data_IF_231809100589
#
_entry.id   IF_231809100589
#
_cell.length_a   1.000
_cell.length_b   1.000
_cell.length_c   1.000
_cell.angle_alpha   90.00
_cell.angle_beta   90.00
_cell.angle_gamma   90.00
#
_symmetry.space_group_name_H-M   'P 1'
#
loop_
_entity.id
_entity.type
_entity.pdbx_description
1 polymer ?
#
# COMPACT_ATOMS: atom_id res chain seq x y z
N UNK A 1 35.20 56.04 6.62
CA UNK A 1 35.45 55.06 5.66
C UNK A 1 35.06 53.43 5.89
N UNK A 2 36.08 53.61 6.72
CA UNK A 2 36.29 51.82 6.93
C UNK A 2 34.90 51.30 8.05
N UNK A 3 34.41 52.00 8.57
CA UNK A 3 32.99 51.43 9.43
C UNK A 3 31.70 50.51 8.17
N UNK A 4 31.53 51.57 7.67
CA UNK A 4 30.38 50.78 6.62
C UNK A 4 30.75 49.64 5.60
N UNK A 5 31.86 49.42 5.10
CA UNK A 5 32.40 48.59 4.75
C UNK A 5 32.45 47.41 5.39
N UNK A 6 32.64 46.94 6.60
CA UNK A 6 32.58 46.29 7.40
C UNK A 6 30.94 45.84 7.43
N UNK A 7 30.42 46.50 7.52
CA UNK A 7 28.78 46.16 8.03
C UNK A 7 27.89 45.39 6.57
N UNK A 8 28.41 45.99 5.92
CA UNK A 8 27.90 45.11 4.35
C UNK A 8 28.30 43.89 4.17
N UNK A 9 29.83 43.90 4.63
CA UNK A 9 30.43 42.23 4.57
C UNK A 9 29.75 41.08 5.13
N UNK A 10 29.40 41.75 6.20
CA UNK A 10 29.13 40.57 7.42
C UNK A 10 27.41 40.50 7.16
N UNK A 11 26.65 41.73 6.59
CA UNK A 11 25.37 41.16 5.82
C UNK A 11 25.31 40.54 4.82
N UNK A 12 26.35 40.57 3.90
CA UNK A 12 26.29 39.86 2.90
C UNK A 12 26.78 38.00 2.71
N UNK A 13 27.64 37.84 3.76
CA UNK A 13 28.09 36.91 4.34
C UNK A 13 26.94 36.11 5.30
N UNK A 14 26.26 36.76 6.26
CA UNK A 14 24.67 36.13 6.64
C UNK A 14 23.72 35.93 5.70
N UNK A 15 23.52 36.78 4.58
CA UNK A 15 22.73 36.57 3.71
C UNK A 15 23.36 35.10 2.65
N UNK A 16 24.84 34.67 2.27
CA UNK A 16 25.37 33.67 1.64
C UNK A 16 25.01 32.20 2.60
N UNK A 17 25.30 32.39 3.95
CA UNK A 17 24.71 31.43 5.14
C UNK A 17 23.54 31.04 4.97
N UNK A 18 22.47 32.00 4.85
CA UNK A 18 21.22 31.57 4.90
C UNK A 18 20.66 30.73 3.83
N UNK A 19 21.54 31.22 2.03
CA UNK A 19 21.15 30.63 0.85
C UNK A 19 22.09 29.32 0.49
N UNK A 20 22.92 29.04 1.94
CA UNK A 20 23.85 27.53 1.71
C UNK A 20 23.04 26.33 2.88
N UNK A 21 22.06 26.95 3.60
CA UNK A 21 21.14 26.19 4.40
C UNK A 21 19.66 25.76 3.86
N UNK A 22 19.39 26.45 2.75
CA UNK A 22 17.91 26.28 1.44
C UNK A 22 18.54 25.36 1.04
N UNK A 23 19.77 24.11 0.80
CA UNK A 23 20.03 23.50 0.16
C UNK A 23 19.81 21.81 0.96
N UNK A 24 18.96 22.30 1.96
CA UNK A 24 18.97 21.02 2.67
C UNK A 24 18.33 19.68 2.16
N UNK A 25 18.69 19.29 1.85
CA UNK A 25 17.15 17.30 1.40
C UNK A 25 16.47 17.59 2.30
N UNK A 26 15.52 17.54 1.57
CA UNK A 26 13.79 17.80 2.86
C UNK A 26 14.13 15.94 3.02
N UNK A 27 14.04 16.06 4.34
CA UNK A 27 13.79 14.72 4.91
C UNK A 27 13.30 14.01 4.37
N UNK A 28 12.92 12.67 4.48
CA UNK A 28 12.37 11.77 3.77
C UNK A 28 10.82 11.79 4.50
N UNK A 29 9.54 11.50 4.18
CA UNK A 29 8.76 11.27 4.86
C UNK A 29 8.44 9.38 5.07
N UNK A 30 8.11 9.44 6.51
CA UNK A 30 8.44 8.43 7.30
C UNK A 30 7.27 7.41 7.01
N UNK A 31 6.97 6.33 6.11
CA UNK A 31 5.91 5.96 6.56
C UNK A 31 5.62 4.38 7.86
N UNK A 32 4.45 4.54 7.70
CA UNK A 32 3.99 3.24 8.56
C UNK A 32 3.32 2.89 8.01
N UNK A 33 2.74 1.57 8.37
CA UNK A 33 2.32 0.67 7.57
C UNK A 33 0.98 -0.06 8.90
N UNK A 34 -0.30 -0.31 7.70
CA UNK A 34 -1.48 -1.01 8.71
C UNK A 34 -1.05 -2.49 8.84
N UNK A 35 -0.94 -3.33 9.47
CA UNK A 35 -1.51 -4.62 9.98
C UNK A 35 -3.07 -5.31 10.25
N UNK A 36 -3.34 -5.06 9.14
CA UNK A 36 -5.05 -5.55 9.09
C UNK A 36 -5.61 -6.40 8.75
N UNK A 37 -5.05 -7.19 9.98
CA UNK A 37 -5.37 -8.45 9.99
C UNK A 37 -6.15 -9.12 11.31
N UNK A 38 -7.16 -9.92 11.27
CA UNK A 38 -8.52 -10.35 12.64
C UNK A 38 -7.73 -11.12 12.88
N UNK A 39 -7.16 -12.16 12.74
CA UNK A 39 -6.09 -12.95 12.83
C UNK A 39 -4.89 -13.46 12.51
N UNK A 40 -3.93 -13.25 13.09
CA UNK A 40 -2.33 -12.91 12.91
C UNK A 40 -1.89 -14.34 12.19
N UNK A 41 -1.51 -14.53 11.18
CA UNK A 41 -0.52 -15.88 10.81
C UNK A 41 0.75 -15.96 10.78
N UNK A 42 1.44 -16.70 10.38
CA UNK A 42 3.47 -16.59 10.27
C UNK A 42 3.74 -15.69 9.74
N UNK A 43 2.76 -16.03 8.41
CA UNK A 43 3.49 -14.69 6.95
C UNK A 43 3.09 -13.11 7.79
N UNK A 44 2.29 -13.39 8.74
CA UNK A 44 2.44 -11.51 9.32
C UNK A 44 3.12 -10.77 10.32
N UNK A 45 3.42 -12.17 11.25
CA UNK A 45 5.08 -12.20 12.19
C UNK A 45 6.36 -12.03 11.37
N UNK A 46 5.88 -12.88 10.32
CA UNK A 46 7.49 -12.67 9.23
C UNK A 46 7.84 -11.44 8.98
N UNK A 47 6.64 -10.37 8.19
CA UNK A 47 6.26 -9.90 6.96
C UNK A 47 6.77 -8.70 8.28
N UNK A 48 6.51 -8.37 9.19
CA UNK A 48 6.83 -7.35 10.48
C UNK A 48 8.26 -7.20 10.88
N UNK A 49 8.56 -8.40 11.09
CA UNK A 49 10.17 -8.59 11.43
C UNK A 49 11.22 -8.07 10.07
N UNK A 50 10.59 -8.29 8.83
CA UNK A 50 11.37 -8.28 7.94
C UNK A 50 11.48 -6.76 7.22
N UNK A 51 10.34 -5.94 7.60
CA UNK A 51 10.28 -4.76 7.61
C UNK A 51 10.34 -3.97 8.68
N UNK A 52 11.07 -4.34 9.90
CA UNK A 52 10.89 -3.47 11.25
C UNK A 52 12.09 -2.42 10.65
N UNK A 53 13.09 -2.68 10.33
CA UNK A 53 14.15 -1.55 9.49
C UNK A 53 13.43 -0.91 9.08
N UNK A 54 12.17 -0.44 8.37
CA UNK A 54 11.90 0.05 7.34
C UNK A 54 10.71 0.82 7.64
N UNK A 55 9.93 0.61 8.68
CA UNK A 55 8.88 1.26 9.13
C UNK A 55 8.92 1.77 10.35
N UNK A 56 8.14 3.55 10.49
CA UNK A 56 8.61 3.96 11.45
C UNK A 56 7.49 3.31 12.52
N UNK A 57 6.03 3.13 12.36
CA UNK A 57 5.24 2.63 13.63
C UNK A 57 4.21 1.55 12.50
N UNK A 58 3.76 0.73 13.49
CA UNK A 58 2.57 -0.45 13.29
C UNK A 58 1.45 -0.08 13.62
N UNK A 59 0.53 0.06 12.67
CA UNK A 59 -1.27 0.44 12.62
C UNK A 59 -1.57 -0.70 12.79
N UNK A 60 -1.88 -1.15 13.90
CA UNK A 60 -2.46 -3.03 14.08
C UNK A 60 -4.26 -2.55 14.48
N UNK A 61 -4.58 -3.72 13.86
CA UNK A 61 -6.30 -3.77 13.83
C UNK A 61 -6.48 -4.03 14.79
N UNK A 62 -6.82 -3.37 16.21
CA UNK A 62 -7.57 -3.73 17.39
C UNK A 62 -8.76 -4.63 17.74
N UNK A 63 -9.91 -3.90 17.14
CA UNK A 63 -11.26 -4.16 17.34
C UNK A 63 -11.69 -3.72 16.09
N UNK A 64 -12.83 -4.15 15.70
CA UNK A 64 -14.05 -3.54 14.13
C UNK A 64 -15.63 -3.41 14.96
N UNK A 65 -16.06 -2.42 15.01
CA UNK A 65 -18.36 -2.28 15.64
C UNK A 65 -18.37 -2.87 14.08
N UNK A 66 -19.41 -3.82 13.76
CA UNK A 66 -19.96 -3.64 12.52
C UNK A 66 -21.45 -3.44 12.62
N UNK A 67 -22.09 -2.92 11.54
CA UNK A 67 -22.97 -2.66 11.34
C UNK A 67 -24.55 -2.65 12.71
N UNK A 68 -24.21 -3.72 13.12
CA UNK A 68 -25.18 -4.51 14.35
C UNK A 68 -24.37 -3.50 15.76
N UNK A 69 -23.18 -2.73 15.60
CA UNK A 69 -22.70 -2.72 16.77
C UNK A 69 -22.08 -3.61 17.45
N UNK A 70 -22.26 -5.30 16.73
CA UNK A 70 -21.59 -5.67 17.61
C UNK A 70 -20.10 -5.64 17.34
N UNK A 71 -19.13 -6.07 18.97
CA UNK A 71 -17.54 -6.11 17.78
C UNK A 71 -17.06 -7.49 18.08
N UNK A 72 -16.19 -7.51 16.57
CA UNK A 72 -15.08 -8.16 16.25
C UNK A 72 -13.99 -7.52 17.12
N UNK A 73 -13.23 -8.18 18.18
CA UNK A 73 -11.87 -8.46 18.99
C UNK A 73 -11.04 -9.05 17.88
N UNK A 74 -9.85 -8.41 17.15
CA UNK A 74 -8.53 -8.79 16.50
C UNK A 74 -7.98 -9.55 17.54
N UNK A 75 -6.56 -10.46 17.06
CA UNK A 75 -6.32 -11.58 17.90
C UNK A 75 -4.54 -11.21 16.92
N UNK A 76 -4.17 -9.70 17.76
CA UNK A 76 -2.49 -9.81 16.94
C UNK A 76 -1.51 -10.47 18.36
N UNK A 77 -0.43 -11.02 17.26
CA UNK A 77 0.49 -11.56 17.88
C UNK A 77 1.66 -10.37 18.79
N UNK A 78 1.51 -10.24 19.72
CA UNK A 78 2.38 -9.63 20.87
C UNK A 78 3.95 -9.90 20.91
N UNK A 79 4.25 -10.92 20.47
CA UNK A 79 5.37 -11.24 20.92
C UNK A 79 6.12 -11.01 20.06
N UNK A 80 5.48 -10.68 17.93
CA UNK A 80 5.92 -10.51 16.97
C UNK A 80 6.09 -9.05 17.24
N UNK A 81 4.84 -8.33 17.94
CA UNK A 81 4.87 -6.51 17.86
C UNK A 81 6.13 -6.32 18.78
N UNK A 82 6.19 -6.82 19.88
CA UNK A 82 7.53 -6.69 21.23
C UNK A 82 8.70 -7.02 20.26
N UNK A 83 8.83 -8.13 19.75
CA UNK A 83 10.22 -7.97 18.77
C UNK A 83 10.78 -7.32 17.99
N UNK A 84 9.41 -6.73 17.15
CA UNK A 84 10.16 -5.33 16.13
C UNK A 84 10.57 -4.35 16.49
N UNK A 85 10.09 -4.06 18.22
CA UNK A 85 10.62 -3.13 18.52
C UNK A 85 10.42 -1.20 18.29
N UNK A 86 8.91 -1.66 17.38
CA UNK A 86 8.74 -0.43 16.81
C UNK A 86 7.82 0.13 17.72
N UNK A 87 7.16 1.94 17.76
CA UNK A 87 5.84 2.33 17.63
C UNK A 87 4.43 1.43 17.28
N UNK A 88 3.55 1.53 18.16
CA UNK A 88 2.46 0.91 17.74
C UNK A 88 0.97 1.76 17.80
N UNK A 89 0.32 2.08 17.31
CA UNK A 89 -0.74 2.68 17.51
C UNK A 89 -1.78 1.24 17.40
N UNK A 90 -2.84 1.36 18.28
CA UNK A 90 -3.88 0.87 18.13
C UNK A 90 -5.17 1.54 17.43
N UNK A 91 -5.25 0.68 15.90
CA UNK A 91 -6.61 1.07 15.19
C UNK A 91 -8.42 0.36 15.72
N UNK A 92 -8.99 1.32 15.50
CA UNK A 92 -10.79 0.46 15.82
C UNK A 92 -11.21 1.11 14.63
N UNK A 93 -11.77 -0.04 13.87
CA UNK A 93 -13.05 -0.21 12.83
C UNK A 93 -14.21 0.53 13.31
N UNK A 94 -14.80 1.08 12.88
CA UNK A 94 -16.10 1.62 12.66
C UNK A 94 -16.82 1.17 11.40
N UNK A 95 -17.77 0.25 11.40
CA UNK A 95 -18.38 0.70 9.64
C UNK A 95 -19.42 1.79 9.53
N UNK A 96 -19.09 2.13 8.75
CA UNK A 96 -19.85 3.41 8.12
C UNK A 96 -21.23 3.61 8.07
N UNK A 97 -22.08 2.50 8.57
CA UNK A 97 -23.48 2.42 8.74
C UNK A 97 -23.61 1.85 10.24
N UNK A 98 -22.81 2.07 11.25
CA UNK A 98 -23.16 1.79 12.67
C UNK A 98 -24.11 3.25 12.92
N UNK A 99 -25.09 2.74 13.77
CA UNK A 99 -26.12 3.42 14.60
C UNK A 99 -26.00 4.49 15.61
N UNK A 100 -24.70 4.01 16.21
CA UNK A 100 -24.44 4.66 17.38
C UNK A 100 -23.05 4.53 17.64
N UNK A 101 -22.54 5.38 18.05
CA UNK A 101 -20.92 5.60 17.92
C UNK A 101 -20.78 5.67 20.07
N UNK A 102 -20.66 4.30 20.34
CA UNK A 102 -20.33 4.27 21.77
C UNK A 102 -19.26 4.97 22.64
N UNK A 103 -19.05 5.29 22.80
CA UNK A 103 -17.76 6.30 23.51
C UNK A 103 -16.75 5.96 24.77
N UNK A 104 -17.75 5.45 25.24
CA UNK A 104 -17.78 4.55 26.79
C UNK A 104 -16.79 3.10 26.28
N UNK A 105 -17.81 2.45 25.34
CA UNK A 105 -16.93 1.00 25.20
C UNK A 105 -15.87 1.00 24.59
N UNK A 106 -15.74 1.65 23.29
CA UNK A 106 -14.55 2.10 22.75
C UNK A 106 -13.27 2.40 23.67
N UNK A 107 -13.67 3.26 24.83
CA UNK A 107 -12.56 3.63 26.25
C UNK A 107 -12.65 2.22 26.88
N UNK A 108 -12.92 1.58 27.47
CA UNK A 108 -12.91 0.85 28.30
C UNK A 108 -12.37 -0.21 26.85
N UNK A 109 -12.21 -0.65 25.93
CA UNK A 109 -11.37 -1.74 24.67
C UNK A 109 -9.92 -1.08 24.81
N UNK A 110 -10.29 0.12 25.03
CA UNK A 110 -8.59 1.26 25.00
C UNK A 110 -7.93 0.63 26.24
N UNK A 111 -8.46 0.66 27.20
CA UNK A 111 -7.91 0.66 28.49
C UNK A 111 -7.57 -0.81 28.50
N UNK A 112 -8.04 -1.67 28.73
CA UNK A 112 -8.18 -3.54 28.52
C UNK A 112 -6.90 -3.18 27.63
N UNK A 113 -6.89 -3.15 26.63
CA UNK A 113 -5.50 -3.54 25.71
C UNK A 113 -4.37 -2.82 25.82
N UNK A 114 -4.47 -1.61 26.33
CA UNK A 114 -3.33 -1.01 26.76
C UNK A 114 -2.68 -1.69 27.81
N UNK A 115 -3.55 -2.49 28.47
CA UNK A 115 -2.69 -2.95 29.95
C UNK A 115 -1.94 -4.46 29.53
N UNK A 116 -1.99 -5.03 28.55
CA UNK A 116 -2.00 -6.39 28.26
C UNK A 116 -0.93 -5.98 27.20
N UNK A 117 -0.83 -4.82 26.39
CA UNK A 117 0.09 -4.49 25.39
C UNK A 117 1.49 -3.73 26.34
N UNK A 118 1.17 -3.19 27.39
CA UNK A 118 2.59 -2.50 28.10
C UNK A 118 3.12 -3.62 28.64
N UNK A 119 2.40 -4.61 29.38
CA UNK A 119 2.63 -6.24 30.37
C UNK A 119 3.68 -6.47 28.94
N UNK A 120 3.15 -6.37 27.81
CA UNK A 120 4.20 -7.36 26.94
C UNK A 120 5.13 -6.66 26.09
N UNK A 121 5.50 -5.19 26.72
CA UNK A 121 6.83 -4.52 26.57
C UNK A 121 6.71 -4.09 25.16
N UNK A 122 5.39 -3.33 24.53
CA UNK A 122 4.89 -2.96 23.59
C UNK A 122 5.02 -1.21 23.77
N UNK A 123 5.33 -0.84 22.86
CA UNK A 123 5.76 0.59 22.99
C UNK A 123 4.46 1.29 22.37
N UNK A 124 2.99 1.49 23.22
CA UNK A 124 2.13 1.82 22.10
C UNK A 124 2.31 3.53 22.61
N UNK A 125 2.06 4.19 20.92
CA UNK A 125 2.69 5.62 20.61
C UNK A 125 0.82 6.51 20.15
N UNK A 126 -0.22 5.63 20.48
CA UNK A 126 -1.39 6.30 20.03
C UNK A 126 -2.79 5.16 19.91
N UNK A 127 -3.87 5.94 19.82
CA UNK A 127 -5.01 5.45 19.05
C UNK A 127 -5.35 6.12 17.83
N UNK A 128 -5.84 5.11 16.94
CA UNK A 128 -6.74 5.45 15.94
C UNK A 128 -8.08 5.17 15.79
N UNK A 129 -8.99 6.14 15.14
CA UNK A 129 -10.17 5.58 15.28
C UNK A 129 -10.19 5.58 13.67
N UNK A 130 -10.77 4.31 12.78
CA UNK A 130 -11.25 4.31 11.67
C UNK A 130 -12.52 4.12 11.10
N UNK A 131 -12.58 5.33 10.53
CA UNK A 131 -14.37 5.36 10.47
C UNK A 131 -14.75 5.64 9.10
N UNK A 132 -15.51 4.87 8.59
CA UNK A 132 -15.92 5.47 7.00
C UNK A 132 -17.10 6.36 7.34
N UNK A 133 -17.27 7.47 8.15
CA UNK A 133 -18.45 8.60 8.52
C UNK A 133 -18.93 8.71 7.25
N UNK A 134 -19.92 8.54 6.65
CA UNK A 134 -20.83 9.54 5.80
C UNK A 134 -20.80 10.74 6.61
N UNK A 135 -20.45 11.88 5.55
CA UNK A 135 -20.40 13.07 5.50
C UNK A 135 -21.13 13.77 5.98
N UNK A 136 -22.46 13.47 6.34
CA UNK A 136 -23.43 13.82 6.76
C UNK A 136 -23.50 13.86 8.24
N UNK A 137 -22.72 13.00 8.91
CA UNK A 137 -22.39 12.35 10.24
C UNK A 137 -21.46 12.82 10.72
N UNK A 138 -20.34 13.80 10.19
CA UNK A 138 -18.97 14.91 11.03
C UNK A 138 -19.63 15.07 12.06
N UNK A 139 -20.83 16.20 12.22
CA UNK A 139 -21.16 16.61 13.88
C UNK A 139 -21.00 15.13 14.88
N UNK A 140 -21.76 14.32 14.83
CA UNK A 140 -22.31 13.51 15.60
C UNK A 140 -20.46 12.52 15.79
N UNK A 141 -20.13 12.32 14.43
CA UNK A 141 -18.71 11.99 14.89
C UNK A 141 -17.83 12.73 15.55
N UNK A 142 -17.82 14.21 15.06
CA UNK A 142 -17.02 15.17 16.61
C UNK A 142 -17.72 14.87 17.83
N UNK A 143 -18.64 15.50 17.93
CA UNK A 143 -19.05 14.80 19.32
C UNK A 143 -18.27 13.24 20.22
N UNK A 144 -18.63 12.30 19.08
CA UNK A 144 -18.06 11.29 19.76
C UNK A 144 -16.41 11.02 20.15
N UNK A 145 -15.70 11.98 19.19
CA UNK A 145 -14.22 11.84 19.12
C UNK A 145 -14.11 12.89 20.24
N UNK A 146 -14.40 13.91 20.56
CA UNK A 146 -14.32 14.94 21.80
C UNK A 146 -14.67 13.57 22.86
N UNK A 147 -15.29 12.96 23.36
CA UNK A 147 -15.82 12.09 24.37
C UNK A 147 -14.25 10.93 24.50
N UNK A 148 -14.34 10.57 23.59
CA UNK A 148 -13.16 10.00 23.18
C UNK A 148 -11.63 10.61 23.64
N UNK A 149 -11.29 11.89 22.96
CA UNK A 149 -10.17 12.52 23.23
C UNK A 149 -9.93 12.64 24.76
N UNK A 150 -10.93 13.14 25.84
CA UNK A 150 -11.20 13.66 26.78
C UNK A 150 -10.83 12.31 27.71
N UNK A 151 -11.37 10.94 27.73
CA UNK A 151 -11.29 9.72 27.91
C UNK A 151 -9.69 8.91 28.00
N UNK A 152 -9.41 9.37 26.94
CA UNK A 152 -7.62 9.20 26.65
C UNK A 152 -6.45 9.85 27.84
N UNK A 153 -7.33 11.42 28.12
CA UNK A 153 -6.19 11.95 28.53
C UNK A 153 -4.81 12.62 27.10
N UNK A 154 -4.09 13.65 27.91
CA UNK A 154 -3.36 14.14 27.22
C UNK A 154 -1.97 12.72 26.76
N UNK A 155 -1.52 12.30 27.71
CA UNK A 155 -0.20 10.99 27.18
C UNK A 155 -0.58 10.49 26.17
N UNK A 156 -1.92 10.00 25.75
CA UNK A 156 -2.27 9.29 24.39
C UNK A 156 -2.51 9.80 23.33
N UNK A 157 -2.18 9.80 22.03
CA UNK A 157 -2.69 10.63 20.88
C UNK A 157 -3.44 9.98 20.54
N UNK A 158 -4.21 10.39 19.97
CA UNK A 158 -5.89 10.34 18.79
C UNK A 158 -5.61 10.85 17.57
N UNK A 159 -5.36 9.75 16.29
CA UNK A 159 -5.35 9.60 15.40
C UNK A 159 -6.96 9.28 14.50
N UNK A 160 -7.64 10.08 13.25
CA UNK A 160 -8.05 9.18 12.55
C UNK A 160 -7.76 9.25 10.72
N UNK A 161 -8.91 8.22 10.33
CA UNK A 161 -9.07 8.44 9.46
C UNK A 161 -9.94 9.40 8.23
N UNK A 162 -9.43 9.79 7.48
CA UNK A 162 -10.03 10.83 6.82
C UNK A 162 -10.21 10.34 5.26
N UNK A 163 -11.39 10.93 4.87
CA UNK A 163 -12.44 10.49 3.66
C UNK A 163 -12.24 11.43 2.51
N UNK A 164 -11.95 11.63 1.31
CA UNK A 164 -11.97 12.68 0.75
C UNK A 164 -13.52 13.05 -0.16
N UNK A 165 -14.32 12.39 0.68
CA UNK A 165 -15.53 12.98 0.23
C UNK A 165 -16.37 13.64 1.12
N UNK A 166 -15.43 13.61 1.91
CA UNK A 166 -15.25 14.65 3.29
C UNK A 166 -14.79 16.58 3.37
N UNK A 167 -13.95 16.53 1.99
CA UNK A 167 -13.35 17.78 2.00
C UNK A 167 -14.48 18.74 1.42
N UNK A 168 -15.77 18.79 1.06
CA UNK A 168 -16.37 19.35 0.68
C UNK A 168 -17.48 19.63 1.79
N UNK A 169 -17.63 19.02 2.74
CA UNK A 169 -18.59 18.85 4.46
C UNK A 169 -17.88 20.30 5.01
N UNK A 170 -19.21 21.07 5.17
CA UNK A 170 -19.09 21.80 6.17
C UNK A 170 -18.69 21.36 8.07
N UNK A 171 -19.07 20.58 7.86
CA UNK A 171 -18.22 19.32 9.57
C UNK A 171 -16.83 19.38 9.55
N UNK A 172 -16.31 19.26 8.22
CA UNK A 172 -14.95 18.81 8.55
C UNK A 172 -14.11 19.37 9.14
N UNK A 173 -13.65 20.77 9.43
CA UNK A 173 -13.13 21.75 9.94
C UNK A 173 -13.05 21.59 11.92
N UNK A 174 -14.34 21.37 12.11
CA UNK A 174 -15.23 20.98 13.52
C UNK A 174 -14.10 19.67 14.01
N UNK A 175 -14.49 18.77 12.95
CA UNK A 175 -13.82 17.61 12.90
C UNK A 175 -12.43 17.33 13.56
N UNK A 176 -11.39 17.99 12.03
CA UNK A 176 -10.41 17.97 12.63
C UNK A 176 -9.65 18.57 13.56
N UNK A 177 -10.23 19.42 14.22
CA UNK A 177 -9.52 20.29 15.50
C UNK A 177 -9.70 19.48 16.75
N UNK A 178 -10.11 17.84 16.80
CA UNK A 178 -10.10 17.46 17.42
C UNK A 178 -8.99 16.38 18.02
N UNK A 179 -8.58 15.65 16.67
CA UNK A 179 -7.47 14.60 16.53
C UNK A 179 -6.30 15.11 16.83
N UNK A 180 -4.61 15.00 17.29
CA UNK A 180 -3.99 15.08 17.44
C UNK A 180 -3.28 15.12 15.68
N UNK A 181 -3.70 14.15 14.65
CA UNK A 181 -2.93 13.44 13.50
C UNK A 181 -4.55 13.32 12.66
N UNK A 182 -4.30 13.64 11.65
CA UNK A 182 -5.15 12.84 10.83
C UNK A 182 -4.59 11.78 9.58
N UNK A 183 -5.29 10.85 9.08
CA UNK A 183 -4.89 10.05 7.78
C UNK A 183 -6.21 9.90 6.96
N UNK A 184 -5.71 10.60 5.59
CA UNK A 184 -6.24 10.85 4.50
C UNK A 184 -5.85 9.49 3.38
N UNK A 185 -7.22 9.34 3.21
CA UNK A 185 -7.24 8.02 2.64
C UNK A 185 -7.42 8.26 0.99
N UNK A 186 -6.61 8.26 0.20
CA UNK A 186 -6.32 8.34 -0.96
C UNK A 186 -6.79 7.45 -2.09
N UNK A 187 -6.88 6.24 -1.38
CA UNK A 187 -6.67 4.98 -1.69
C UNK A 187 -8.46 3.88 -1.48
N UNK A 188 -9.12 4.70 -1.20
CA UNK A 188 -10.47 4.28 -1.86
C UNK A 188 -11.05 4.53 -2.77
N UNK A 189 -11.27 3.71 -3.44
CA UNK A 189 -11.80 3.16 -4.70
C UNK A 189 -13.17 4.06 -5.12
N UNK A 190 -13.38 5.37 -5.26
CA UNK A 190 -14.89 6.16 -5.42
C UNK A 190 -15.19 5.15 -6.69
N UNK A 191 -14.96 4.87 -7.37
CA UNK A 191 -15.43 4.37 -8.97
C UNK A 191 -14.32 3.47 -9.78
N UNK A 192 -15.05 2.18 -9.98
CA UNK A 192 -14.26 1.35 -11.15
C UNK A 192 -14.08 1.81 -12.16
N UNK A 193 -14.68 2.80 -12.75
CA UNK A 193 -14.33 3.28 -14.08
C UNK A 193 -12.83 3.95 -14.20
N UNK A 194 -12.55 4.26 -13.43
CA UNK A 194 -11.47 5.01 -13.33
C UNK A 194 -10.16 4.76 -12.51
N UNK A 195 -9.81 3.81 -12.67
CA UNK A 195 -8.90 3.16 -12.23
C UNK A 195 -8.97 3.38 -10.33
N UNK A 196 -8.08 1.99 -9.89
CA UNK A 196 -7.60 1.94 -8.31
C UNK A 196 -7.13 3.02 -8.13
N UNK A 197 -5.89 4.25 -8.24
CA UNK A 197 -5.37 5.35 -8.37
C UNK A 197 -5.14 6.32 -8.40
N UNK A 198 -5.02 7.06 -9.04
CA UNK A 198 -4.84 8.23 -9.56
C UNK A 198 -4.46 9.30 -9.48
N UNK A 199 -3.23 9.56 -9.39
CA UNK A 199 -1.99 10.26 -9.13
C UNK A 199 -2.54 12.35 -8.93
N UNK A 200 -3.23 12.50 -10.07
CA UNK A 200 -3.49 13.98 -10.44
C UNK A 200 -5.09 13.86 -9.18
N UNK A 201 -5.90 13.39 -9.04
CA UNK A 201 -7.01 13.42 -7.78
C UNK A 201 -6.15 13.46 -6.81
N UNK A 202 -5.31 12.37 -6.38
CA UNK A 202 -4.88 12.03 -5.25
C UNK A 202 -4.48 13.42 -4.82
N UNK A 203 -3.41 14.19 -5.46
CA UNK A 203 -2.78 15.62 -5.43
C UNK A 203 -3.70 16.33 -5.56
N UNK A 204 -4.99 16.73 -5.61
CA UNK A 204 -5.94 17.49 -5.71
C UNK A 204 -6.53 17.39 -4.01
N UNK A 205 -6.84 15.75 -3.62
CA UNK A 205 -7.42 15.99 -2.47
C UNK A 205 -5.71 16.15 -1.59
N UNK A 206 -4.52 15.84 -1.57
CA UNK A 206 -3.85 15.56 -1.06
C UNK A 206 -4.05 17.56 -0.75
N UNK A 207 -3.64 18.38 -1.73
CA UNK A 207 -3.76 19.95 -1.72
C UNK A 207 -4.95 20.49 -0.92
N UNK A 208 -6.06 20.24 -1.34
CA UNK A 208 -7.86 20.64 -0.70
C UNK A 208 -7.42 20.39 0.89
N UNK A 209 -6.80 18.83 1.38
CA UNK A 209 -6.62 18.38 2.67
C UNK A 209 -6.16 19.58 3.49
N UNK A 210 -4.75 19.61 3.39
CA UNK A 210 -3.48 20.69 3.91
C UNK A 210 -4.11 22.10 3.96
N UNK A 211 -5.04 22.74 3.18
CA UNK A 211 -5.77 24.04 3.70
C UNK A 211 -7.19 23.84 4.57
N UNK A 212 -7.25 22.34 4.89
CA UNK A 212 -7.99 22.34 5.67
C UNK A 212 -7.91 21.92 7.43
N UNK A 213 -6.79 21.45 7.20
CA UNK A 213 -6.21 20.98 8.82
C UNK A 213 -5.16 21.68 9.39
N UNK A 214 -4.88 22.13 10.27
CA UNK A 214 -3.91 23.00 10.97
C UNK A 214 -2.86 21.87 11.93
N UNK A 215 -3.53 20.45 11.81
CA UNK A 215 -2.68 19.58 12.81
C UNK A 215 -1.49 18.70 11.91
N UNK A 216 -1.09 18.01 12.16
CA UNK A 216 0.23 17.35 10.98
C UNK A 216 -1.07 16.21 10.64
N UNK A 217 -0.55 15.66 9.63
CA UNK A 217 -1.20 14.86 9.06
C UNK A 217 -0.51 13.93 7.84
N UNK A 218 -1.00 12.61 7.36
CA UNK A 218 -0.48 11.04 6.83
C UNK A 218 -1.69 11.56 5.51
N UNK A 219 -1.04 10.57 4.53
CA UNK A 219 -1.52 10.25 3.49
C UNK A 219 -1.58 8.88 3.46
N UNK A 220 -2.39 8.22 3.37
CA UNK A 220 -2.83 6.57 3.37
C UNK A 220 -2.87 6.06 1.38
N UNK A 221 -1.79 5.01 1.27
CA UNK A 221 -1.33 4.57 -0.29
C UNK A 221 -1.69 3.13 0.37
N UNK A 222 -2.15 2.40 -1.14
CA UNK A 222 -2.50 1.15 -1.24
C UNK A 222 -0.89 0.57 -1.56
N UNK A 223 -0.84 -0.58 -1.18
CA UNK A 223 0.06 -1.42 -1.38
C UNK A 223 -0.46 -3.04 -2.38
N UNK A 224 -1.56 -2.54 -2.60
CA UNK A 224 -2.08 -3.96 -3.59
C UNK A 224 -2.59 -2.89 -5.27
N UNK A 225 -3.06 -4.38 -5.91
CA UNK A 225 -3.49 -3.78 -7.19
C UNK A 225 -5.12 -4.05 -6.83
N UNK A 226 -6.06 -3.96 -7.82
CA UNK A 226 -7.32 -4.37 -7.64
C UNK A 226 -8.18 -4.91 -9.38
N UNK A 227 -8.50 -5.74 -9.12
CA UNK A 227 -9.48 -6.13 -10.57
C UNK A 227 -10.55 -6.19 -10.08
N UNK A 228 -11.36 -5.64 -11.68
CA UNK A 228 -12.22 -5.14 -11.92
C UNK A 228 -12.83 -5.42 -13.52
N UNK A 229 -13.49 -6.79 -13.02
CA UNK A 229 -14.85 -7.46 -14.06
C UNK A 229 -15.64 -6.76 -14.47
N UNK A 230 -16.08 -7.06 -15.57
CA UNK A 230 -17.16 -6.24 -16.32
C UNK A 230 -17.82 -7.07 -17.27
N UNK A 231 -18.90 -6.92 -16.84
CA UNK A 231 -20.46 -7.66 -17.85
C UNK A 231 -20.34 -7.56 -19.57
N UNK A 232 -21.13 -8.00 -20.14
CA UNK A 232 -20.55 -8.34 -21.67
C UNK A 232 -21.68 -6.87 -21.93
N UNK A 233 -22.59 -6.50 -21.27
CA UNK A 233 -23.11 -5.28 -21.39
C UNK A 233 -21.90 -3.77 -21.19
N UNK A 234 -20.59 -3.85 -20.56
CA UNK A 234 -20.27 -2.79 -19.93
C UNK A 234 -20.60 -2.29 -18.41
N UNK A 235 -21.60 -3.17 -17.65
CA UNK A 235 -21.48 -2.91 -16.34
C UNK A 235 -20.63 -3.37 -15.37
N UNK A 236 -20.11 -3.07 -14.01
CA UNK A 236 -19.19 -3.69 -13.81
C UNK A 236 -20.05 -4.81 -13.00
N UNK A 237 -18.94 -6.12 -13.24
CA UNK A 237 -19.68 -7.06 -12.78
C UNK A 237 -19.10 -7.46 -11.11
N UNK A 238 -17.56 -6.70 -10.77
CA UNK A 238 -16.86 -6.94 -9.50
C UNK A 238 -15.58 -6.11 -9.45
N UNK A 239 -15.65 -5.57 -8.06
CA UNK A 239 -14.27 -4.96 -8.39
C UNK A 239 -14.08 -5.60 -6.96
N UNK A 240 -12.99 -6.80 -7.33
CA UNK A 240 -11.80 -7.69 -6.54
C UNK A 240 -10.72 -7.25 -5.70
N UNK A 241 -11.08 -6.52 -4.46
CA UNK A 241 -10.01 -5.73 -3.80
C UNK A 241 -9.32 -7.22 -2.50
N UNK A 242 -9.96 -8.07 -2.01
CA UNK A 242 -9.77 -9.19 -1.29
C UNK A 242 -10.13 -10.44 -1.45
N UNK A 243 -11.14 -11.03 -2.07
CA UNK A 243 -10.99 -12.58 -2.94
C UNK A 243 -11.36 -12.44 -4.38
N UNK A 244 -11.05 -13.74 -4.82
CA UNK A 244 -11.33 -14.57 -6.17
C UNK A 244 -12.73 -14.43 -6.33
N UNK A 245 -13.43 -13.83 -6.75
CA UNK A 245 -14.78 -14.18 -7.70
C UNK A 245 -14.37 -15.03 -8.55
N UNK A 246 -14.74 -16.20 -8.92
CA UNK A 246 -14.58 -17.28 -10.20
C UNK A 246 -15.97 -16.96 -11.09
N UNK A 247 -16.16 -16.03 -11.56
CA UNK A 247 -16.74 -15.71 -12.42
C UNK A 247 -16.09 -15.71 -14.22
N UNK A 248 -16.95 -17.05 -14.74
CA UNK A 248 -16.90 -17.69 -16.23
C UNK A 248 -17.38 -16.56 -16.85
N UNK A 249 -16.54 -15.70 -17.57
CA UNK A 249 -17.48 -15.21 -18.69
C UNK A 249 -17.33 -13.40 -18.52
N UNK A 250 -16.51 -12.22 -18.72
CA UNK A 250 -16.26 -11.18 -18.67
C UNK A 250 -15.28 -10.91 -19.40
N UNK A 251 -14.89 -9.74 -19.80
CA UNK A 251 -13.67 -8.43 -19.81
C UNK A 251 -13.45 -8.13 -18.51
N UNK A 252 -12.09 -9.21 -17.96
CA UNK A 252 -11.72 -8.67 -16.55
C UNK A 252 -10.35 -7.16 -16.91
N UNK A 253 -10.35 -6.13 -16.81
CA UNK A 253 -9.38 -5.25 -16.77
C UNK A 253 -8.67 -5.45 -15.27
N UNK A 254 -7.74 -5.96 -15.53
CA UNK A 254 -6.80 -5.00 -13.93
C UNK A 254 -6.37 -4.11 -14.01
N UNK A 255 -7.00 -2.95 -13.01
CA UNK A 255 -6.84 -1.59 -12.09
C UNK A 255 -5.84 -1.27 -11.48
N UNK A 256 -4.26 -1.50 -12.06
CA UNK A 256 -3.22 -1.72 -11.36
C UNK A 256 -2.76 -0.34 -10.54
N UNK A 257 -2.72 -0.17 -9.92
CA UNK A 257 -2.06 1.37 -8.97
C UNK A 257 -0.34 0.25 -8.90
N UNK A 258 0.07 0.57 -10.33
CA UNK A 258 1.33 -0.12 -10.56
C UNK A 258 2.39 0.27 -9.40
N UNK A 259 3.78 -0.70 -9.01
CA UNK A 259 4.65 -0.29 -7.95
C UNK A 259 5.44 0.89 -8.69
N UNK A 260 5.49 1.10 -10.29
CA UNK A 260 6.05 2.25 -10.58
C UNK A 260 5.30 3.91 -10.56
N UNK A 261 3.70 3.51 -10.68
CA UNK A 261 2.96 4.60 -10.48
C UNK A 261 3.20 5.33 -8.86
N UNK A 262 2.78 4.33 -8.14
CA UNK A 262 3.08 4.62 -6.81
C UNK A 262 4.45 5.03 -6.58
N UNK A 263 5.64 4.87 -6.55
CA UNK A 263 7.21 5.39 -6.82
C UNK A 263 6.71 6.54 -7.30
N UNK A 264 6.47 6.73 -8.71
CA UNK A 264 6.15 7.82 -8.99
C UNK A 264 5.56 8.87 -8.21
N UNK A 265 4.65 8.91 -7.81
CA UNK A 265 3.52 9.65 -6.87
C UNK A 265 4.54 9.95 -5.30
N UNK A 266 4.93 8.71 -5.06
CA UNK A 266 5.97 9.40 -3.62
C UNK A 266 6.63 9.92 -3.99
N UNK A 267 7.71 10.30 -5.14
CA UNK A 267 8.79 11.19 -5.30
C UNK A 267 8.35 12.38 -5.54
N UNK A 268 6.90 12.43 -6.48
CA UNK A 268 6.48 13.90 -6.68
C UNK A 268 5.40 14.56 -4.96
N UNK A 269 4.92 13.56 -4.13
CA UNK A 269 4.68 14.56 -2.72
C UNK A 269 5.88 14.39 -1.78
N UNK A 270 7.04 14.10 -2.61
CA UNK A 270 8.32 14.48 -1.69
C UNK A 270 9.15 15.39 -2.15
N UNK A 271 8.94 15.86 -3.86
CA UNK A 271 9.08 17.33 -4.27
C UNK A 271 8.29 18.31 -4.03
N UNK A 272 6.91 18.16 -3.74
CA UNK A 272 6.20 19.12 -3.13
C UNK A 272 5.13 18.88 -2.28
N UNK A 273 6.32 18.89 -1.00
CA UNK A 273 5.27 18.46 0.11
C UNK A 273 4.12 19.19 0.39
N UNK A 274 2.68 18.64 0.42
CA UNK A 274 2.04 19.52 1.13
C UNK A 274 1.59 19.83 2.46
N UNK A 275 1.46 21.21 2.51
CA UNK A 275 1.62 21.73 3.93
C UNK A 275 1.16 20.45 5.53
N UNK A 276 2.04 20.23 6.35
CA UNK A 276 1.55 19.89 7.49
C UNK A 276 1.64 18.01 7.06
N UNK A 277 2.17 17.63 5.84
CA UNK A 277 2.14 16.26 5.78
C UNK A 277 3.30 15.97 6.11
N UNK A 278 3.17 15.13 7.46
CA UNK A 278 4.23 14.10 8.33
C UNK A 278 4.52 12.81 7.83
N UNK A 279 3.74 12.27 7.04
CA UNK A 279 3.88 11.11 6.54
C UNK A 279 3.43 10.20 5.82
N UNK A 280 3.57 8.86 5.34
CA UNK A 280 2.77 7.90 4.78
C UNK A 280 2.37 6.79 5.19
N UNK A 281 1.22 6.52 5.74
CA UNK A 281 0.53 5.03 5.54
C UNK A 281 0.25 4.32 4.72
N UNK A 282 0.98 3.06 4.96
CA UNK A 282 0.59 2.18 3.98
C UNK A 282 -0.57 0.79 4.30
N UNK A 283 -1.50 0.91 3.61
CA UNK A 283 -2.85 0.05 3.76
C UNK A 283 -2.59 -0.85 2.43
N UNK A 284 -2.14 -2.27 2.82
CA UNK A 284 -1.81 -2.93 4.07
C UNK A 284 -0.23 -3.62 4.03
N UNK A 285 -0.05 -4.15 5.12
CA UNK A 285 1.52 -4.63 5.10
C UNK A 285 1.29 -5.83 4.27
N UNK A 286 2.59 -5.95 3.29
CA UNK A 286 2.09 -7.33 2.14
C UNK A 286 2.45 -8.60 3.26
N UNK A 287 2.42 -9.50 2.68
CA UNK A 287 2.34 -10.64 2.93
C UNK A 287 2.43 -11.87 1.84
N UNK A 288 3.48 -12.38 2.68
CA UNK A 288 3.62 -14.11 1.18
C UNK A 288 2.23 -14.81 0.80
N UNK A 289 1.27 -14.48 1.76
CA UNK A 289 -0.02 -15.53 1.26
C UNK A 289 -1.00 -13.82 0.84
N UNK A 290 -0.43 -12.76 0.80
CA UNK A 290 -1.64 -12.31 0.29
C UNK A 290 -1.25 -12.30 -1.08
N UNK A 291 -1.86 -12.57 -1.88
CA UNK A 291 -1.65 -12.72 -3.79
C UNK A 291 -2.11 -11.73 -4.38
N UNK A 292 -2.35 -10.59 -3.80
CA UNK A 292 -3.42 -9.17 -4.08
C UNK A 292 -2.32 -8.10 -3.91
N UNK A 293 -1.82 -8.00 -2.67
CA UNK A 293 -0.45 -7.11 -2.38
C UNK A 293 0.55 -7.53 -3.64
N UNK A 294 1.48 -6.18 -3.72
CA UNK A 294 2.61 -6.20 -4.04
C UNK A 294 3.88 -7.80 -3.46
N UNK A 295 4.91 -7.79 -3.70
CA UNK A 295 5.36 -8.78 -2.94
C UNK A 295 6.02 -7.78 -1.69
N UNK A 296 6.61 -8.30 -0.75
CA UNK A 296 7.32 -7.54 0.40
C UNK A 296 8.43 -6.90 -0.10
N UNK A 297 8.81 -7.12 -0.83
CA UNK A 297 10.54 -6.63 -1.52
C UNK A 297 9.78 -5.54 -2.55
N UNK A 298 8.90 -5.72 -3.15
CA UNK A 298 8.53 -4.45 -4.07
C UNK A 298 8.08 -3.28 -3.40
N UNK A 299 7.32 -3.91 -2.45
CA UNK A 299 6.81 -2.71 -1.21
C UNK A 299 7.90 -1.82 -0.19
N UNK A 300 8.66 -2.48 0.08
CA UNK A 300 9.86 -1.65 0.55
C UNK A 300 10.92 -1.60 -0.18
N UNK A 301 10.89 -1.41 -1.83
CA UNK A 301 11.87 -0.31 -2.61
C UNK A 301 10.95 0.75 -2.93
N UNK A 302 9.61 0.73 -2.49
CA UNK A 302 8.74 1.44 -3.11
C UNK A 302 9.05 2.44 -1.65
N UNK A 303 8.75 1.74 -0.34
CA UNK A 303 8.92 2.52 0.74
C UNK A 303 9.87 3.49 1.20
N UNK A 304 11.65 2.68 0.75
CA UNK A 304 12.78 3.12 1.04
C UNK A 304 13.01 4.02 -0.33
N UNK A 305 12.13 4.31 -1.38
CA UNK A 305 12.42 5.31 -2.12
C UNK A 305 13.57 4.48 -3.38
N UNK A 306 13.64 3.41 -3.30
CA UNK A 306 14.95 2.91 -4.17
C UNK A 306 14.38 2.10 -6.03
N UNK A 307 15.28 2.47 -6.24
CA UNK A 307 14.82 1.76 -8.17
C UNK A 307 14.03 0.63 -7.92
N UNK A 308 13.19 0.48 -8.56
CA UNK A 308 12.48 -0.58 -9.04
C UNK A 308 12.46 -1.20 -10.28
N UNK A 309 13.32 -2.29 -10.15
CA UNK A 309 14.01 -2.82 -10.99
C UNK A 309 13.86 -4.57 -10.76
N UNK A 310 12.84 -4.71 -12.07
CA UNK A 310 12.62 -6.03 -12.08
C UNK A 310 13.51 -6.85 -12.86
N UNK A 311 13.68 -7.99 -12.71
CA UNK A 311 14.41 -8.67 -13.12
C UNK A 311 14.25 -10.40 -14.19
N UNK A 312 13.21 -10.45 -15.25
CA UNK A 312 12.34 -11.73 -15.66
C UNK A 312 12.99 -12.23 -16.75
N UNK A 313 12.89 -13.78 -16.41
CA UNK A 313 14.61 -14.22 -16.82
C UNK A 313 13.50 -15.79 -17.55
N UNK A 314 13.71 -16.51 -18.48
CA UNK A 314 13.09 -17.51 -19.00
C UNK A 314 14.31 -18.67 -18.52
N UNK A 315 14.21 -19.97 -18.03
CA UNK A 315 14.96 -21.04 -17.91
C UNK A 315 13.67 -22.38 -18.07
N UNK A 316 14.89 -23.27 -18.83
CA UNK A 316 14.29 -24.68 -19.55
C UNK A 316 14.71 -25.96 -18.48
N UNK A 317 13.63 -26.29 -17.48
CA UNK A 317 13.77 -27.42 -16.57
C UNK A 317 13.40 -28.82 -16.95
N UNK A 318 14.39 -29.45 -17.76
CA UNK A 318 14.09 -30.83 -17.82
C UNK A 318 12.58 -32.09 -16.91
N UNK A 319 11.52 -32.25 -17.57
CA UNK A 319 10.62 -33.12 -16.81
C UNK A 319 10.64 -34.43 -16.86
N UNK A 320 11.06 -35.01 -16.12
CA UNK A 320 11.19 -36.48 -16.10
C UNK A 320 11.47 -36.98 -17.74
N UNK A 321 11.76 -38.17 -17.78
CA UNK A 321 11.96 -38.93 -18.61
C UNK A 321 11.40 -38.64 -20.01
N UNK A 322 10.90 -37.80 -20.61
CA UNK A 322 9.87 -37.59 -21.72
C UNK A 322 10.95 -36.49 -22.67
N UNK A 323 11.97 -35.99 -22.22
CA UNK A 323 13.02 -35.07 -23.45
C UNK A 323 11.90 -33.69 -23.84
N UNK A 324 10.89 -33.41 -22.90
CA UNK A 324 10.06 -32.48 -22.58
C UNK A 324 11.04 -31.57 -21.28
N UNK A 325 10.71 -29.63 -22.03
CA UNK A 325 10.98 -29.61 -20.36
C UNK A 325 10.65 -28.28 -20.58
N UNK A 326 9.95 -27.98 -19.11
CA UNK A 326 9.05 -26.93 -18.80
C UNK A 326 10.21 -25.61 -18.64
N UNK A 327 8.99 -24.29 -19.59
CA UNK A 327 9.86 -23.39 -19.35
C UNK A 327 9.01 -22.53 -17.81
N UNK A 328 10.29 -22.44 -17.19
CA UNK A 328 10.27 -21.43 -15.99
C UNK A 328 10.13 -19.85 -16.36
N UNK A 329 9.44 -18.77 -16.20
CA UNK A 329 9.59 -17.16 -16.17
C UNK A 329 9.70 -17.14 -14.57
N UNK A 330 10.65 -16.49 -14.51
CA UNK A 330 11.44 -15.93 -12.57
C UNK A 330 11.43 -14.64 -12.73
N UNK A 331 11.21 -13.86 -11.93
CA UNK A 331 11.73 -12.57 -11.42
C UNK A 331 12.58 -12.59 -10.45
N UNK A 332 13.95 -12.60 -10.54
CA UNK A 332 14.96 -12.70 -9.59
C UNK A 332 14.99 -10.62 -9.52
N UNK A 333 14.42 -9.91 -9.60
CA UNK A 333 14.38 -8.70 -9.10
C UNK A 333 13.80 -7.84 -7.81
N UNK A 334 14.07 -6.50 -7.24
CA UNK A 334 12.93 -6.24 -6.09
C UNK A 334 12.12 -5.37 -6.37
N UNK A 335 11.16 -5.63 -7.76
CA UNK A 335 9.85 -4.85 -8.49
C UNK A 335 9.01 -6.20 -8.75
N UNK A 336 7.70 -5.92 -8.45
CA UNK A 336 6.71 -6.75 -9.13
C UNK A 336 6.59 -6.22 -10.83
N UNK A 337 6.49 -7.12 -11.58
CA UNK A 337 6.13 -6.98 -13.09
C UNK A 337 5.39 -7.47 -13.73
N UNK A 338 4.74 -6.65 -14.80
CA UNK A 338 3.86 -7.40 -15.92
C UNK A 338 4.74 -8.94 -15.97
N UNK A 339 3.87 -9.32 -16.37
CA UNK A 339 4.21 -11.16 -17.66
C UNK A 339 4.57 -10.31 -19.05
N UNK A 340 5.37 -10.90 -19.09
CA UNK A 340 6.35 -10.52 -20.26
C UNK A 340 5.37 -10.32 -21.90
N UNK A 341 4.85 -9.73 -22.95
CA UNK A 341 4.39 -9.69 -23.92
C UNK A 341 4.46 -11.54 -24.64
N UNK A 342 5.51 -11.42 -24.81
CA UNK A 342 6.05 -12.39 -25.93
C UNK A 342 7.52 -13.29 -25.37
N UNK A 343 7.47 -14.24 -25.39
CA UNK A 343 8.77 -15.06 -24.88
C UNK A 343 8.75 -16.28 -26.85
N UNK A 344 10.19 -15.55 -26.08
CA UNK A 344 11.08 -16.47 -27.62
C UNK A 344 12.16 -17.46 -27.37
N UNK A 345 12.69 -18.59 -28.14
CA UNK A 345 13.65 -19.48 -27.72
C UNK A 345 14.15 -19.20 -29.19
N UNK A 346 15.50 -19.73 -29.24
CA UNK A 346 16.51 -20.01 -30.23
C UNK A 346 16.59 -21.57 -30.06
N UNK A 347 16.42 -22.07 -31.41
CA UNK A 347 15.98 -23.89 -31.12
C UNK A 347 15.58 -24.17 -32.05
N UNK A 348 15.29 -25.55 -32.21
CA UNK A 348 14.37 -26.55 -33.35
C UNK A 348 13.84 -27.11 -32.31
N UNK A 349 12.54 -26.78 -32.00
CA UNK A 349 11.96 -27.81 -30.45
C UNK A 349 10.39 -28.59 -31.95
N UNK A 350 10.14 -29.48 -31.73
CA UNK A 350 9.40 -30.32 -32.62
C UNK A 350 8.14 -30.35 -31.64
N UNK A 351 7.44 -29.66 -30.25
CA UNK A 351 6.64 -29.55 -30.05
C UNK A 351 6.65 -28.56 -29.03
N UNK A 352 5.77 -27.61 -28.88
CA UNK A 352 5.80 -26.40 -27.61
C UNK A 352 4.12 -26.63 -26.90
N UNK A 353 4.31 -26.03 -25.82
CA UNK A 353 2.69 -25.48 -25.77
C UNK A 353 2.81 -24.50 -24.22
N UNK A 354 1.70 -23.60 -24.27
CA UNK A 354 1.88 -22.64 -23.65
C UNK A 354 0.89 -22.85 -22.24
N UNK A 355 1.44 -22.48 -21.06
CA UNK A 355 0.50 -22.37 -19.91
C UNK A 355 -0.09 -21.33 -19.12
N UNK A 356 -0.55 -21.50 -18.03
CA UNK A 356 -0.67 -20.47 -16.69
C UNK A 356 -0.49 -19.06 -17.27
N UNK A 357 -1.15 -18.38 -18.49
CA UNK A 357 -1.37 -17.25 -18.98
C UNK A 357 -0.99 -16.76 -20.24
N UNK A 358 -0.11 -17.95 -20.78
CA UNK A 358 0.48 -17.78 -22.09
C UNK A 358 0.29 -19.05 -23.50
N UNK A 359 -0.37 -18.50 -24.33
CA UNK A 359 -0.71 -19.26 -25.42
C UNK A 359 0.41 -19.74 -26.70
N UNK A 360 0.67 -20.94 -26.99
CA UNK A 360 1.46 -20.89 -28.31
C UNK A 360 1.80 -20.47 -29.59
N UNK A 361 1.82 -19.21 -29.88
CA UNK A 361 1.68 -18.94 -31.15
C UNK A 361 2.94 -18.93 -31.96
N UNK A 362 2.75 -18.99 -33.67
CA UNK A 362 3.98 -18.43 -34.90
C UNK A 362 3.69 -17.45 -35.94
N UNK A 363 4.84 -16.61 -36.21
CA UNK A 363 5.16 -15.98 -37.31
C UNK A 363 5.87 -16.67 -37.70
N UNK A 364 6.68 -15.33 -38.45
CA UNK A 364 7.73 -15.60 -39.92
C UNK A 364 9.29 -15.70 -38.99
N UNK A 365 9.39 -15.60 -37.78
CA UNK A 365 10.53 -16.03 -37.00
C UNK A 365 10.60 -17.08 -36.35
N UNK A 366 8.99 -17.84 -36.02
CA UNK A 366 9.29 -19.08 -35.44
C UNK A 366 7.69 -19.18 -34.73
N UNK A 367 8.06 -19.85 -33.07
CA UNK A 367 7.17 -20.40 -32.41
C UNK A 367 7.52 -19.51 -31.23
N UNK A 368 6.48 -18.99 -30.64
CA UNK A 368 6.88 -18.37 -28.91
C UNK A 368 5.60 -18.58 -28.76
N UNK A 369 5.87 -18.14 -27.28
CA UNK A 369 4.58 -17.69 -26.21
C UNK A 369 4.19 -16.47 -26.24
N UNK A 370 2.99 -16.26 -26.48
CA UNK A 370 2.29 -15.22 -26.34
C UNK A 370 1.44 -14.70 -24.73
N UNK A 371 1.41 -13.81 -24.23
CA UNK A 371 1.25 -13.50 -23.28
C UNK A 371 -0.54 -13.28 -23.16
N UNK A 372 -1.30 -14.29 -23.06
CA UNK A 372 -2.75 -14.45 -23.11
C UNK A 372 -3.87 -14.01 -21.97
N UNK A 373 -3.39 -13.71 -20.68
CA UNK A 373 -3.87 -13.20 -19.69
C UNK A 373 -2.78 -12.22 -18.81
N UNK A 374 -3.04 -10.82 -18.64
CA UNK A 374 -2.32 -10.00 -18.03
C UNK A 374 -2.38 -10.49 -16.50
N UNK A 375 -1.20 -10.09 -15.85
CA UNK A 375 -1.15 -10.43 -14.27
C UNK A 375 0.34 -9.98 -14.07
N UNK A 376 1.12 -9.59 -12.65
CA UNK A 376 1.97 -9.45 -12.34
C UNK A 376 2.66 -10.78 -11.65
N UNK A 377 4.01 -10.95 -12.12
CA UNK A 377 5.38 -11.60 -11.35
C UNK A 377 5.84 -11.33 -10.43
N UNK A 378 5.65 -11.55 -8.81
CA UNK A 378 6.36 -11.01 -7.93
C UNK A 378 7.62 -11.16 -7.69
N UNK A 379 8.48 -10.18 -7.35
CA UNK A 379 9.73 -10.31 -6.89
C UNK A 379 9.74 -11.30 -6.21
N UNK A 380 10.96 -12.33 -6.43
CA UNK A 380 11.47 -13.51 -6.41
C UNK A 380 10.69 -14.52 -6.46
N UNK A 381 9.48 -14.62 -7.33
CA UNK A 381 8.46 -15.20 -7.82
C UNK A 381 8.89 -16.19 -9.10
N UNK A 382 8.21 -17.64 -9.23
CA UNK A 382 8.38 -17.82 -10.20
C UNK A 382 7.16 -18.71 -11.22
N UNK A 383 7.09 -19.00 -12.49
CA UNK A 383 5.66 -19.37 -12.67
C UNK A 383 6.37 -19.94 -14.27
N UNK A 384 6.02 -21.44 -13.91
CA UNK A 384 5.54 -22.55 -15.31
C UNK A 384 4.81 -21.78 -16.10
N UNK A 385 5.09 -21.58 -17.44
CA UNK A 385 5.00 -20.50 -18.60
C UNK A 385 4.37 -21.74 -19.80
N UNK A 386 5.09 -22.68 -19.98
CA UNK A 386 4.77 -23.67 -20.95
C UNK A 386 5.46 -25.01 -20.49
N UNK A 387 5.80 -25.77 -22.23
CA UNK A 387 6.96 -26.64 -22.16
C UNK A 387 6.99 -26.56 -23.67
N UNK A 388 8.83 -27.24 -23.50
CA UNK A 388 9.27 -27.34 -25.42
C UNK A 388 9.78 -28.87 -24.83
N UNK A 389 9.91 -29.35 -26.58
CA UNK A 389 10.34 -30.48 -27.00
C UNK A 389 11.60 -30.56 -28.25
N UNK A 390 12.64 -30.17 -27.41
CA UNK A 390 13.65 -29.37 -28.80
C UNK A 390 14.90 -30.58 -28.86
N UNK A 391 15.60 -30.83 -30.26
CA UNK A 391 16.27 -32.07 -30.50
C UNK A 391 17.88 -31.28 -29.79
N UNK A 392 18.03 -30.22 -29.49
CA UNK A 392 19.46 -29.91 -29.15
C UNK A 392 19.15 -28.66 -27.84
N UNK A 393 17.81 -28.87 -27.59
CA UNK A 393 17.67 -27.72 -26.40
C UNK A 393 17.24 -26.26 -26.82
N UNK A 394 16.40 -25.26 -26.43
CA UNK A 394 16.72 -23.91 -26.28
C UNK A 394 18.07 -23.48 -26.37
N UNK A 395 18.78 -22.60 -27.32
CA UNK A 395 19.96 -21.83 -27.08
C UNK A 395 20.50 -20.86 -26.03
N UNK A 396 18.75 -19.88 -26.04
CA UNK A 396 18.32 -18.90 -25.17
C UNK A 396 16.98 -18.33 -25.24
N UNK A 397 16.67 -17.67 -24.48
CA UNK A 397 15.32 -16.98 -24.25
C UNK A 397 15.29 -15.59 -24.63
N UNK A 398 14.65 -15.17 -25.06
CA UNK A 398 14.54 -13.49 -25.43
C UNK A 398 13.01 -13.16 -24.84
N UNK A 399 12.76 -12.45 -23.79
CA UNK A 399 11.89 -11.34 -23.25
C UNK A 399 11.79 -11.02 -23.42
N UNK A 400 10.56 -10.29 -23.96
CA UNK A 400 9.98 -9.07 -24.76
C UNK A 400 8.63 -8.25 -23.49
N UNK A 401 8.57 -7.56 -23.41
CA UNK A 401 8.04 -6.95 -22.13
C UNK A 401 6.46 -6.64 -22.75
#
# INVERSE_FOLDING_TARGET
MNILAKRCSAALCGVFLLLLAACGKQADLPGDAYVWQRVWTPSVSQALADSADAVRAWRVLMAEMNPDGRWFTAAPDLAALAAARRPVIMVFRLDGRVDALPAPDVLARIKTARGAWESAGIALAGIEIDYDCPTSKLPAYAAFLEEVKRGLGPDLPLSITALPTWLNGSGLDALLRIPDEAVLQVHAVLSPEQGLFNAKRANTWLAAFADRTQRPWRVALATYGSRVSWNDDGSIAAVESERSALLPGGRASELVATPAAMAAFVDEIHRSRPRGLAGIVWFRLPTARDERAWSLATWRAVLTRQPLLPALSVTARAAGGSGAQDLILSNGGNADAALPFAIRWNGACRAADGINGYTLEHDSAGAFLRRSQYGLLRAGGQRNIGWIRCENGPSSFQVQP
#
